data_IF_795810606260
#
_entry.id   IF_795810606260
#
_cell.length_a   1.000
_cell.length_b   1.000
_cell.length_c   1.000
_cell.angle_alpha   90.00
_cell.angle_beta   90.00
_cell.angle_gamma   90.00
#
_symmetry.space_group_name_H-M   'P 1'
#
loop_
_entity.id
_entity.type
_entity.pdbx_description
1 polymer ?
#
# COMPACT_ATOMS: atom_id res chain seq x y z
N UNK A 1 15.59 14.05 -13.78
CA UNK A 1 16.34 12.55 -13.34
C UNK A 1 16.10 12.27 -12.10
N UNK A 2 17.29 13.38 -11.30
CA UNK A 2 17.53 12.97 -10.03
C UNK A 2 16.27 12.70 -9.12
N UNK A 3 15.33 12.72 -9.24
CA UNK A 3 14.05 12.47 -8.21
C UNK A 3 13.75 10.99 -8.50
N UNK A 4 13.15 10.62 -9.54
CA UNK A 4 12.74 9.21 -9.68
C UNK A 4 13.79 7.71 -8.72
N UNK A 5 14.85 8.56 -8.22
CA UNK A 5 16.14 7.66 -7.77
C UNK A 5 15.79 7.96 -6.37
N UNK A 6 15.32 8.16 -5.89
CA UNK A 6 14.15 8.04 -4.51
C UNK A 6 13.14 7.58 -4.32
N UNK A 7 12.80 6.62 -5.40
CA UNK A 7 11.51 5.73 -5.46
C UNK A 7 12.28 3.95 -4.66
N UNK A 8 13.25 3.38 -4.61
CA UNK A 8 13.77 2.84 -4.50
C UNK A 8 14.07 2.81 -2.71
N UNK A 9 14.08 3.97 -2.16
CA UNK A 9 14.20 3.98 -0.38
C UNK A 9 12.66 4.00 -0.05
N UNK A 10 11.57 4.55 -0.85
CA UNK A 10 10.53 4.65 -0.92
C UNK A 10 10.05 2.92 -0.53
N UNK A 11 10.38 2.28 -1.59
CA UNK A 11 10.22 0.34 -1.62
C UNK A 11 11.35 -0.35 -0.49
N UNK A 12 11.75 0.03 0.09
CA UNK A 12 12.83 -0.17 1.14
C UNK A 12 12.54 -0.20 2.79
N UNK A 13 11.98 0.94 2.62
CA UNK A 13 10.84 1.70 3.73
C UNK A 13 9.68 1.09 3.92
N UNK A 14 8.75 0.68 2.76
CA UNK A 14 7.73 -0.47 3.35
C UNK A 14 8.16 -1.59 3.12
N UNK A 15 9.41 -2.43 2.79
CA UNK A 15 9.43 -3.78 3.25
C UNK A 15 9.91 -3.84 4.87
N UNK A 16 11.09 -2.63 5.12
CA UNK A 16 11.14 -2.63 6.20
C UNK A 16 10.50 -2.82 7.72
N UNK A 17 9.18 -1.79 6.99
CA UNK A 17 8.05 -1.68 7.81
C UNK A 17 7.22 -2.70 7.83
N UNK A 18 7.03 -3.12 7.40
CA UNK A 18 6.08 -4.77 7.11
C UNK A 18 7.21 -6.16 8.12
N UNK A 19 8.86 -6.17 7.75
CA UNK A 19 9.04 -6.87 8.11
C UNK A 19 9.19 -6.52 9.45
N UNK A 20 9.54 -5.57 10.12
CA UNK A 20 9.46 -5.21 11.50
C UNK A 20 7.91 -5.29 12.20
N UNK A 21 6.80 -4.93 12.12
CA UNK A 21 5.33 -5.17 12.26
C UNK A 21 4.95 -6.26 12.06
N UNK A 22 5.70 -7.45 11.54
CA UNK A 22 5.43 -8.81 11.19
C UNK A 22 6.01 -9.13 12.51
N UNK A 23 5.75 -10.96 12.29
CA UNK A 23 6.48 -11.63 13.47
C UNK A 23 8.03 -11.75 13.67
N UNK A 24 8.60 -12.24 14.38
CA UNK A 24 9.86 -12.89 14.12
C UNK A 24 10.21 -13.94 13.40
N UNK A 25 9.19 -14.87 13.22
CA UNK A 25 9.55 -16.14 12.87
C UNK A 25 9.09 -15.67 11.26
N UNK A 26 8.75 -15.39 10.47
CA UNK A 26 8.91 -14.60 9.38
C UNK A 26 9.24 -13.43 9.03
N UNK A 27 10.03 -13.00 9.96
CA UNK A 27 10.84 -11.47 9.52
C UNK A 27 11.53 -11.19 7.65
N UNK A 28 12.37 -12.70 7.82
CA UNK A 28 13.31 -13.05 6.32
C UNK A 28 12.15 -13.28 5.36
N UNK A 29 11.59 -13.80 5.44
CA UNK A 29 10.05 -14.48 4.34
C UNK A 29 9.87 -13.04 4.12
N UNK A 30 9.26 -12.30 4.74
CA UNK A 30 8.29 -10.67 4.86
C UNK A 30 9.52 -9.87 4.06
N UNK A 31 10.73 -9.91 4.28
CA UNK A 31 12.04 -8.87 3.67
C UNK A 31 11.69 -9.77 2.34
N UNK A 32 12.15 -10.90 2.10
CA UNK A 32 12.62 -11.62 0.44
C UNK A 32 11.22 -11.61 -0.18
N UNK A 33 9.83 -11.94 0.42
CA UNK A 33 8.78 -11.74 -0.43
C UNK A 33 8.56 -10.01 -0.90
N UNK A 34 8.95 -9.13 -0.19
CA UNK A 34 8.93 -7.50 -0.62
C UNK A 34 9.86 -7.68 -1.87
N UNK A 35 11.46 -8.12 -1.89
CA UNK A 35 12.15 -8.15 -2.70
C UNK A 35 11.79 -8.55 -3.85
N UNK A 36 11.03 -9.53 -4.06
CA UNK A 36 10.32 -10.71 -5.48
C UNK A 36 9.34 -9.45 -5.80
N UNK A 37 8.49 -9.28 -5.00
CA UNK A 37 7.07 -8.44 -5.73
C UNK A 37 7.52 -6.88 -6.54
N UNK A 38 8.96 -6.25 -5.59
CA UNK A 38 9.34 -5.35 -6.22
C UNK A 38 9.88 -5.70 -7.29
N UNK A 39 10.70 -6.80 -7.86
CA UNK A 39 11.55 -6.83 -9.06
C UNK A 39 10.66 -7.57 -9.67
N UNK A 40 9.28 -8.12 -9.60
CA UNK A 40 8.58 -9.01 -10.74
C UNK A 40 8.20 -7.40 -11.46
N UNK A 41 7.72 -6.61 -10.06
CA UNK A 41 6.78 -5.26 -10.96
C UNK A 41 8.04 -4.19 -11.51
N UNK A 42 9.53 -4.49 -11.21
CA UNK A 42 10.38 -3.72 -11.97
C UNK A 42 10.78 -4.38 -13.40
N UNK A 43 10.45 -5.52 -13.46
CA UNK A 43 10.63 -6.23 -14.36
C UNK A 43 9.63 -6.00 -15.53
N UNK A 44 8.65 -5.88 -15.40
CA UNK A 44 7.56 -5.89 -16.05
C UNK A 44 7.32 -4.52 -16.07
N UNK A 45 7.33 -3.47 -15.84
CA UNK A 45 7.53 -2.13 -16.13
C UNK A 45 8.52 -1.60 -16.81
N UNK A 46 10.07 -2.61 -16.60
CA UNK A 46 11.21 -2.25 -17.74
C UNK A 46 10.52 -2.43 -19.14
N UNK A 47 9.57 -3.38 -19.51
CA UNK A 47 9.33 -4.15 -20.48
C UNK A 47 8.30 -2.94 -21.43
N UNK A 48 9.13 -1.70 -21.95
CA UNK A 48 8.38 -0.54 -23.35
C UNK A 48 8.47 0.47 -22.20
N UNK A 49 8.80 0.66 -20.88
CA UNK A 49 8.73 1.90 -20.46
C UNK A 49 10.13 2.50 -19.84
N UNK A 50 9.94 3.90 -18.80
CA UNK A 50 10.78 4.40 -18.74
C UNK A 50 11.69 3.78 -17.19
N UNK A 51 12.83 4.09 -17.16
CA UNK A 51 13.44 3.59 -15.88
C UNK A 51 12.10 3.88 -14.23
N UNK A 52 12.11 5.32 -14.84
CA UNK A 52 10.82 5.71 -13.63
C UNK A 52 9.33 4.57 -13.40
N UNK A 53 8.96 4.72 -14.64
CA UNK A 53 8.02 3.67 -14.90
C UNK A 53 8.24 2.19 -14.18
N UNK A 54 9.05 1.63 -14.58
CA UNK A 54 10.12 0.26 -13.88
C UNK A 54 9.76 0.48 -12.10
N UNK A 55 10.22 1.48 -12.04
CA UNK A 55 10.16 1.97 -10.51
C UNK A 55 8.80 2.17 -9.75
N UNK A 56 8.01 2.96 -10.70
CA UNK A 56 6.40 3.02 -10.00
C UNK A 56 5.86 1.61 -10.12
N UNK A 57 6.32 0.96 -11.30
CA UNK A 57 5.29 -0.48 -11.35
C UNK A 57 5.47 -1.45 -10.16
N UNK A 58 7.32 -1.08 -9.87
CA UNK A 58 7.81 -2.16 -8.98
C UNK A 58 7.13 -1.90 -7.90
N UNK A 59 6.81 -0.32 -7.33
CA UNK A 59 6.59 -0.03 -6.03
C UNK A 59 4.79 -0.01 -5.77
N UNK A 60 4.15 -0.15 -7.32
CA UNK A 60 2.85 -0.49 -6.76
C UNK A 60 2.86 -2.32 -6.75
N UNK A 61 3.76 -2.82 -7.10
CA UNK A 61 3.74 -4.62 -7.38
C UNK A 61 3.86 -4.28 -5.72
N UNK A 62 5.14 -4.37 -4.74
CA UNK A 62 5.76 -4.21 -3.56
C UNK A 62 4.39 -4.24 -2.41
N UNK A 63 4.14 -3.15 -2.95
CA UNK A 63 2.67 -2.42 -2.13
C UNK A 63 1.40 -2.93 -2.26
N UNK A 64 1.01 -3.98 -3.31
CA UNK A 64 -0.08 -4.74 -3.06
C UNK A 64 0.22 -6.50 -1.95
N UNK A 65 1.13 -6.52 -1.94
CA UNK A 65 1.83 -7.52 -0.89
C UNK A 65 2.56 -7.13 0.02
N UNK A 66 2.18 -5.87 0.82
CA UNK A 66 2.78 -5.50 2.19
C UNK A 66 1.06 -5.87 3.02
N UNK A 67 1.95 -6.11 3.97
CA UNK A 67 0.78 -6.61 5.05
C UNK A 67 0.24 -7.99 5.27
N UNK A 68 0.83 -8.80 4.32
CA UNK A 68 0.45 -10.20 4.22
C UNK A 68 1.26 -10.66 4.54
N UNK A 69 2.45 -10.05 4.87
CA UNK A 69 3.80 -10.95 5.99
C UNK A 69 4.31 -12.08 5.70
N UNK A 70 4.31 -13.30 6.45
CA UNK A 70 4.78 -14.73 6.57
C UNK A 70 3.32 -15.67 5.86
N UNK A 71 2.22 -15.13 5.50
CA UNK A 71 0.67 -15.31 5.33
C UNK A 71 0.61 -16.21 3.67
N UNK A 72 2.04 -15.69 2.87
CA UNK A 72 1.55 -16.07 1.44
C UNK A 72 2.82 -16.65 0.98
N UNK A 73 2.97 -17.40 0.03
CA UNK A 73 4.08 -17.99 -0.29
C UNK A 73 5.02 -17.02 -1.41
N UNK A 74 6.14 -17.01 -1.68
CA UNK A 74 6.91 -16.37 -2.72
C UNK A 74 6.56 -16.73 -4.34
N UNK A 75 5.63 -17.83 -4.48
CA UNK A 75 4.55 -17.66 -5.71
C UNK A 75 3.37 -16.87 -5.68
N UNK A 76 2.96 -16.73 -4.35
CA UNK A 76 1.58 -16.06 -4.42
C UNK A 76 2.09 -14.46 -5.12
N UNK A 77 2.88 -13.84 -3.94
CA UNK A 77 3.65 -12.67 -3.81
C UNK A 77 4.18 -12.65 -5.15
N UNK A 78 5.23 -13.40 -6.49
CA UNK A 78 4.95 -13.10 -7.46
C UNK A 78 3.75 -13.05 -8.63
N UNK A 79 3.32 -13.87 -8.25
CA UNK A 79 1.86 -13.46 -9.41
C UNK A 79 0.88 -12.59 -8.87
N UNK A 80 0.72 -12.14 -8.22
CA UNK A 80 0.21 -11.02 -7.18
C UNK A 80 0.70 -9.58 -7.79
N UNK A 81 2.18 -9.42 -7.93
CA UNK A 81 2.84 -8.59 -8.16
C UNK A 81 2.93 -8.49 -9.50
N UNK A 82 2.93 -9.52 -10.29
CA UNK A 82 3.15 -9.70 -12.08
C UNK A 82 1.36 -9.12 -12.17
N UNK A 83 0.45 -9.17 -11.65
CA UNK A 83 -0.99 -9.00 -11.89
C UNK A 83 -1.63 -7.49 -11.49
N UNK A 84 -0.69 -6.93 -10.35
CA UNK A 84 -1.09 -5.64 -10.23
C UNK A 84 0.23 -4.67 -11.14
N UNK A 85 1.59 -5.18 -11.34
CA UNK A 85 2.12 -4.55 -12.30
C UNK A 85 1.45 -4.30 -13.91
N UNK A 86 1.05 -5.40 -14.87
CA UNK A 86 0.07 -5.24 -15.58
C UNK A 86 -0.76 -4.48 -15.91
N UNK A 87 -1.90 -4.62 -14.49
CA UNK A 87 -2.33 -3.36 -14.49
C UNK A 87 -2.46 -1.98 -14.12
N UNK A 88 -1.73 -1.82 -13.30
CA UNK A 88 -0.80 -0.54 -13.57
C UNK A 88 -0.10 0.17 -14.77
N UNK A 89 0.42 -0.75 -15.50
CA UNK A 89 0.95 -0.48 -16.70
C UNK A 89 -0.06 0.25 -17.94
N UNK A 90 -1.34 -0.90 -17.71
CA UNK A 90 -2.37 -0.73 -18.74
C UNK A 90 -2.93 0.59 -17.95
N UNK A 91 -3.32 1.03 -16.87
CA UNK A 91 -3.48 2.22 -16.28
C UNK A 91 -2.88 3.46 -17.06
N UNK A 92 -1.58 3.07 -16.86
CA UNK A 92 -0.64 4.52 -17.11
C UNK A 92 -0.30 4.32 -18.42
N UNK A 93 -0.18 3.68 -19.64
CA UNK A 93 -0.38 3.35 -20.94
C UNK A 93 -1.49 4.50 -21.53
N UNK A 94 -2.77 4.16 -20.42
CA UNK A 94 -4.08 4.62 -21.18
C UNK A 94 -3.87 6.15 -21.07
N UNK A 95 -3.78 6.09 -19.00
CA UNK A 95 -3.71 7.67 -18.94
C UNK A 95 -2.71 8.97 -20.04
N UNK A 96 -1.85 7.77 -20.68
CA UNK A 96 -0.47 8.85 -21.16
C UNK A 96 -1.26 8.67 -22.84
N UNK A 97 -2.15 8.04 -23.35
CA UNK A 97 -2.54 8.00 -24.51
C UNK A 97 -3.69 8.90 -24.50
N UNK A 98 -4.16 9.38 -23.14
CA UNK A 98 -5.66 9.76 -22.86
C UNK A 98 -4.82 11.47 -22.67
N UNK A 99 -3.55 12.01 -22.22
CA UNK A 99 -3.11 13.25 -22.12
C UNK A 99 -2.40 13.31 -23.29
N UNK A 100 -1.38 12.62 -24.18
CA UNK A 100 -0.46 13.46 -25.09
C UNK A 100 -1.56 13.66 -26.28
N UNK A 101 -2.57 13.07 -26.71
CA UNK A 101 -3.88 13.35 -28.10
C UNK A 101 -4.69 14.79 -27.94
N UNK A 102 -4.77 15.31 -26.73
CA UNK A 102 -6.12 16.10 -25.99
C UNK A 102 -7.09 15.94 -26.55
N UNK A 103 -7.16 15.06 -27.32
CA UNK A 103 -8.49 14.45 -28.53
C UNK A 103 -7.88 12.46 -28.24
N UNK A 104 -9.17 11.83 -27.60
CA UNK A 104 -9.34 10.93 -28.00
C UNK A 104 -9.49 10.27 -29.56
N UNK A 105 -7.95 9.70 -29.41
CA UNK A 105 -8.23 8.99 -31.09
C UNK A 105 -9.15 7.75 -30.47
N UNK A 106 -10.07 7.65 -30.68
CA UNK A 106 -11.14 6.01 -30.87
C UNK A 106 -11.16 5.68 -32.20
N UNK A 107 -11.19 4.47 -32.00
CA UNK A 107 -11.31 4.04 -33.44
C UNK A 107 -12.44 4.43 -34.50
N UNK A 108 -11.73 5.09 -35.69
CA UNK A 108 -13.16 5.41 -36.65
C UNK A 108 -14.71 5.24 -35.99
N UNK A 109 -14.52 3.46 -35.44
CA UNK A 109 -16.53 2.92 -35.60
C UNK A 109 -16.87 3.78 -34.18
N UNK A 110 -15.91 4.52 -33.46
CA UNK A 110 -16.80 5.19 -32.06
C UNK A 110 -16.39 6.54 -32.55
N UNK A 111 -15.79 7.12 -33.48
CA UNK A 111 -15.63 8.69 -33.27
C UNK A 111 -16.91 9.19 -33.79
N UNK A 112 -18.08 8.44 -34.04
CA UNK A 112 -19.71 9.33 -33.92
C UNK A 112 -19.64 9.37 -32.94
N UNK A 113 -19.20 8.89 -31.53
CA UNK A 113 -19.78 9.24 -30.12
C UNK A 113 -19.15 10.46 -29.23
N UNK A 114 -19.26 11.76 -30.04
CA UNK A 114 -18.72 13.20 -29.38
C UNK A 114 -19.27 13.50 -27.66
N UNK A 115 -20.43 12.48 -27.67
CA UNK A 115 -20.45 12.91 -26.57
C UNK A 115 -19.71 12.12 -25.08
N UNK A 116 -19.60 10.54 -25.85
CA UNK A 116 -18.38 9.94 -24.81
C UNK A 116 -17.14 10.54 -24.85
N UNK A 117 -16.19 11.06 -25.85
CA UNK A 117 -15.23 11.76 -26.30
C UNK A 117 -15.20 13.02 -25.14
N UNK A 118 -16.36 13.37 -24.99
CA UNK A 118 -16.37 14.73 -23.93
C UNK A 118 -16.48 14.52 -22.53
N UNK A 119 -17.13 13.47 -22.30
CA UNK A 119 -17.53 12.91 -21.28
C UNK A 119 -15.98 12.17 -20.15
N UNK A 120 -15.18 11.42 -21.34
CA UNK A 120 -14.17 10.58 -20.93
C UNK A 120 -13.03 11.93 -20.61
N UNK A 121 -12.82 13.15 -21.49
CA UNK A 121 -11.57 14.03 -21.77
C UNK A 121 -12.36 14.76 -20.37
N UNK A 122 -13.56 15.17 -19.62
CA UNK A 122 -14.06 16.07 -18.79
C UNK A 122 -13.85 14.99 -16.95
N UNK A 123 -13.86 13.84 -17.63
CA UNK A 123 -13.79 12.86 -16.63
C UNK A 123 -12.81 12.01 -16.16
N UNK A 124 -11.31 12.18 -16.98
CA UNK A 124 -9.97 11.73 -17.19
C UNK A 124 -9.06 13.03 -15.58
N UNK A 125 -8.67 12.06 -14.72
CA UNK A 125 -7.90 13.05 -13.86
C UNK A 125 -6.75 12.71 -14.29
N UNK A 126 -5.58 13.71 -14.27
CA UNK A 126 -4.12 13.59 -14.09
C UNK A 126 -3.82 12.83 -13.17
N UNK A 127 -2.48 11.53 -13.19
CA UNK A 127 -3.08 10.93 -11.39
C UNK A 127 -1.45 11.40 -11.00
N UNK A 128 -2.49 12.83 -9.94
CA UNK A 128 -1.55 13.28 -9.26
C UNK A 128 -0.47 12.75 -8.42
N UNK A 129 0.58 12.71 -8.49
CA UNK A 129 2.10 11.91 -7.93
C UNK A 129 1.27 10.48 -7.40
N UNK A 130 0.31 9.70 -8.40
CA UNK A 130 0.33 8.46 -8.16
C UNK A 130 -0.75 7.88 -7.47
N UNK A 131 -1.57 8.84 -6.91
CA UNK A 131 -2.98 8.79 -5.86
C UNK A 131 -3.50 7.14 -6.06
N UNK A 132 -4.02 7.15 -7.50
CA UNK A 132 -5.28 6.46 -7.51
C UNK A 132 -4.20 5.53 -8.57
N UNK A 133 -2.80 4.96 -9.62
CA UNK A 133 -2.44 4.30 -10.38
C UNK A 133 -1.65 3.42 -9.75
N UNK A 134 -1.08 3.88 -8.65
CA UNK A 134 -0.17 3.40 -7.91
C UNK A 134 -0.72 2.75 -6.59
N UNK A 135 -1.00 3.59 -5.61
CA UNK A 135 -1.37 3.61 -4.04
C UNK A 135 -3.07 3.29 -4.25
N UNK A 136 -3.92 3.91 -4.86
CA UNK A 136 -5.31 3.33 -4.68
C UNK A 136 -5.47 1.86 -5.07
N UNK A 137 -4.76 1.50 -6.01
CA UNK A 137 -4.38 -0.01 -6.99
C UNK A 137 -3.68 -0.96 -5.42
N UNK A 138 -2.82 -0.44 -4.95
CA UNK A 138 -2.02 -1.38 -4.32
C UNK A 138 -2.67 -1.41 -2.78
N UNK A 139 -3.60 -1.08 -2.21
CA UNK A 139 -4.76 -0.71 -1.45
C UNK A 139 -5.98 -1.88 -1.95
N UNK A 140 -6.41 -1.51 -2.94
CA UNK A 140 -7.15 -2.56 -3.08
C UNK A 140 -7.12 -3.78 -2.72
N UNK A 141 -6.02 -3.89 -3.85
CA UNK A 141 -5.31 -5.33 -4.14
C UNK A 141 -4.45 -5.62 -2.81
N UNK A 142 -4.30 -5.41 -1.57
CA UNK A 142 -3.95 -5.40 -0.87
C UNK A 142 -5.37 -6.14 0.06
N UNK A 143 -6.05 -5.21 0.13
CA UNK A 143 -7.68 -5.70 1.07
C UNK A 143 -8.17 -6.78 0.40
N UNK A 144 -7.90 -7.20 -0.98
CA UNK A 144 -8.55 -8.45 -1.49
C UNK A 144 -7.33 -9.25 -1.05
N UNK A 145 -6.48 -9.51 -1.45
CA UNK A 145 -5.36 -10.59 -0.83
C UNK A 145 -5.43 -10.95 0.36
N UNK A 146 -5.59 -9.55 1.56
CA UNK A 146 -5.36 -10.01 2.88
C UNK A 146 -6.51 -10.82 3.25
N UNK A 147 -8.40 -10.58 2.59
CA UNK A 147 -9.34 -11.36 2.66
C UNK A 147 -9.29 -13.25 2.18
N UNK A 148 -7.80 -13.21 1.21
CA UNK A 148 -8.42 -14.27 0.33
C UNK A 148 -6.76 -15.06 1.41
N UNK A 149 -6.20 -14.27 2.05
CA UNK A 149 -4.97 -14.79 3.08
C UNK A 149 -5.16 -15.63 3.93
N UNK A 150 -6.31 -14.55 4.58
CA UNK A 150 -7.01 -14.58 5.96
C UNK A 150 -5.86 -14.35 6.97
N UNK A 151 -6.29 -14.12 8.35
CA UNK A 151 -5.75 -13.97 9.69
C UNK A 151 -4.76 -14.83 9.97
N UNK A 152 -3.42 -14.16 10.40
CA UNK A 152 -2.67 -14.64 11.07
C UNK A 152 -3.06 -16.17 12.06
N UNK A 153 -2.53 -17.19 12.23
CA UNK A 153 -3.00 -18.07 13.09
C UNK A 153 -2.20 -17.90 14.41
N UNK A 154 -3.91 -17.81 15.48
CA UNK A 154 -4.19 -17.50 16.46
C UNK A 154 -4.26 -15.82 16.83
N UNK A 155 -4.23 -14.96 15.37
CA UNK A 155 -4.74 -13.31 15.31
C UNK A 155 -6.25 -13.52 16.12
N UNK A 156 -7.37 -14.32 16.20
CA UNK A 156 -8.26 -14.39 16.82
C UNK A 156 -8.99 -15.32 18.09
N UNK A 157 -9.36 -15.28 18.72
CA UNK A 157 -9.60 -16.39 20.01
C UNK A 157 -10.57 -17.36 19.31
N UNK A 158 -10.98 -17.67 20.04
CA UNK A 158 -12.71 -18.93 19.93
C UNK A 158 -13.94 -17.53 19.83
N UNK A 159 -13.75 -16.88 21.11
CA UNK A 159 -15.24 -15.74 20.79
C UNK A 159 -14.83 -14.50 19.88
N UNK A 160 -14.11 -14.87 19.02
CA UNK A 160 -13.74 -13.49 18.29
C UNK A 160 -13.14 -12.55 18.35
N UNK A 161 -12.79 -11.76 19.51
CA UNK A 161 -11.93 -11.18 20.11
C UNK A 161 -10.08 -11.20 19.34
N UNK A 162 -10.02 -10.12 19.06
CA UNK A 162 -8.22 -9.76 18.90
C UNK A 162 -7.52 -10.99 19.49
N UNK A 163 -6.63 -11.39 19.75
CA UNK A 163 -5.26 -11.70 20.15
C UNK A 163 -4.04 -10.45 19.79
N UNK A 164 -3.46 -10.00 21.16
CA UNK A 164 -2.40 -9.36 20.81
C UNK A 164 -1.23 -10.10 20.33
N UNK A 165 -1.08 -9.50 18.86
CA UNK A 165 0.21 -10.03 18.34
C UNK A 165 1.53 -8.75 17.90
N UNK A 166 2.01 -8.25 18.99
CA UNK A 166 2.69 -7.12 19.12
C UNK A 166 3.89 -7.47 17.91
N UNK A 167 4.35 -5.97 17.27
CA UNK A 167 5.64 -6.03 16.30
C UNK A 167 6.51 -6.80 16.92
N UNK A 168 7.89 -7.44 16.77
CA UNK A 168 8.15 -8.12 16.80
C UNK A 168 9.63 -6.73 16.78
N UNK A 169 9.81 -5.78 16.00
CA UNK A 169 11.34 -4.92 16.27
C UNK A 169 10.40 -3.80 15.44
N UNK A 170 9.71 -2.96 16.49
CA UNK A 170 9.58 -1.39 16.04
C UNK A 170 10.65 -0.54 15.85
N UNK A 171 11.51 -0.74 16.59
CA UNK A 171 12.77 0.23 15.85
C UNK A 171 13.18 0.23 13.92
N UNK A 172 13.11 -0.94 14.07
CA UNK A 172 13.31 -1.31 12.07
C UNK A 172 11.69 -1.07 11.63
N UNK A 173 10.54 -0.55 12.14
CA UNK A 173 9.28 -0.23 11.54
C UNK A 173 9.40 1.26 11.25
N UNK A 174 10.19 1.48 12.48
CA UNK A 174 10.49 3.01 12.33
C UNK A 174 11.44 3.61 11.36
N UNK A 175 12.51 3.07 11.29
CA UNK A 175 13.67 3.22 10.16
C UNK A 175 12.63 3.17 9.00
N UNK A 176 11.92 1.94 8.90
CA UNK A 176 10.75 1.73 7.48
C UNK A 176 9.99 3.15 7.51
N UNK A 177 9.73 3.48 8.13
CA UNK A 177 8.87 4.82 8.05
C UNK A 177 9.34 6.00 7.76
N UNK A 178 10.90 6.20 7.89
CA UNK A 178 11.48 7.10 7.82
C UNK A 178 12.09 7.27 6.23
N UNK A 179 12.31 6.05 6.08
CA UNK A 179 12.59 5.55 4.68
C UNK A 179 11.46 5.83 3.45
N UNK A 180 10.60 5.63 3.87
CA UNK A 180 9.19 5.80 3.75
C UNK A 180 8.55 7.23 3.13
N UNK A 181 9.18 8.48 3.94
CA UNK A 181 9.11 9.81 3.59
C UNK A 181 10.19 9.93 3.04
N UNK A 182 11.71 9.79 2.66
CA UNK A 182 12.54 10.18 2.32
C UNK A 182 12.20 9.85 0.23
N UNK A 183 11.50 8.40 0.74
CA UNK A 183 10.99 8.23 -0.65
C UNK A 183 10.33 8.36 -1.62
N UNK A 184 9.42 9.33 -0.83
CA UNK A 184 7.98 9.97 -1.08
C UNK A 184 8.16 11.21 -1.62
N UNK A 185 9.63 11.88 -1.59
CA UNK A 185 9.67 12.91 -2.82
C UNK A 185 9.97 12.68 -3.90
N UNK A 186 10.05 11.41 -4.35
CA UNK A 186 10.14 10.81 -5.64
C UNK A 186 8.42 11.06 -6.27
N UNK A 187 7.68 10.89 -5.92
CA UNK A 187 6.25 10.93 -6.23
C UNK A 187 5.82 12.13 -6.59
N UNK A 188 6.23 13.43 -5.75
CA UNK A 188 6.06 14.46 -5.89
C UNK A 188 6.89 15.41 -5.70
N UNK A 189 7.71 16.05 -6.31
CA UNK A 189 8.70 16.94 -5.31
C UNK A 189 8.48 18.42 -4.88
N UNK A 190 7.27 18.80 -5.25
CA UNK A 190 6.91 20.06 -5.39
C UNK A 190 6.10 19.88 -3.74
N UNK A 191 5.39 19.08 -3.68
CA UNK A 191 4.25 18.59 -2.83
C UNK A 191 5.30 17.96 -1.30
N UNK A 192 6.33 17.10 -1.14
CA UNK A 192 6.98 16.95 -0.72
C UNK A 192 6.57 17.40 1.35
N UNK A 193 6.92 18.81 1.05
CA UNK A 193 6.61 19.70 2.18
C UNK A 193 5.20 19.43 2.60
N UNK A 194 4.15 19.46 2.29
CA UNK A 194 2.95 19.84 2.66
C UNK A 194 2.58 18.02 3.09
N UNK A 195 3.12 17.00 2.23
CA UNK A 195 3.19 15.40 2.70
C UNK A 195 4.00 15.55 4.35
N UNK A 196 4.95 15.82 4.35
CA UNK A 196 5.89 15.73 5.28
C UNK A 196 5.14 16.48 6.47
N UNK A 197 4.65 17.44 6.73
CA UNK A 197 3.62 18.25 8.01
C UNK A 197 2.59 17.22 7.90
N UNK A 198 1.79 16.54 6.76
CA UNK A 198 0.55 15.48 7.08
C UNK A 198 0.87 14.36 7.78
N UNK A 199 2.12 13.53 7.14
CA UNK A 199 2.85 12.73 8.21
C UNK A 199 3.00 12.51 9.81
N UNK A 200 3.61 14.04 9.88
CA UNK A 200 3.90 14.28 11.15
C UNK A 200 2.95 14.50 12.07
N UNK A 201 2.04 15.10 11.44
CA UNK A 201 0.84 15.62 12.12
C UNK A 201 0.07 13.90 12.64
N UNK A 202 -0.12 12.95 11.94
CA UNK A 202 -0.63 12.43 11.55
C UNK A 202 -0.17 11.36 12.63
N UNK A 203 0.98 10.83 12.71
CA UNK A 203 1.71 10.55 13.66
C UNK A 203 0.71 11.07 14.96
N UNK A 204 1.81 12.23 15.40
CA UNK A 204 1.28 13.03 16.49
C UNK A 204 -0.30 12.63 17.17
N UNK A 205 -1.23 12.47 16.33
CA UNK A 205 -2.64 12.32 16.16
C UNK A 205 -3.00 11.08 16.58
N UNK A 206 -2.50 10.07 15.97
CA UNK A 206 -2.26 8.62 16.07
C UNK A 206 -1.64 7.81 17.46
N UNK A 207 -0.88 8.82 17.97
CA UNK A 207 -0.27 8.56 19.42
C UNK A 207 -1.38 9.02 20.67
N UNK A 208 -1.58 10.55 20.32
CA UNK A 208 -2.78 11.05 21.26
C UNK A 208 -3.99 10.26 21.41
N UNK A 209 -4.27 9.57 19.82
CA UNK A 209 -5.55 9.11 20.15
C UNK A 209 -5.74 7.67 20.64
N UNK A 210 -4.19 6.72 20.32
CA UNK A 210 -4.23 5.61 20.98
C UNK A 210 -4.47 5.91 22.23
N UNK A 211 -3.44 7.09 23.12
CA UNK A 211 -3.31 6.63 24.46
C UNK A 211 -4.45 7.23 25.10
N UNK A 212 -5.40 7.97 24.26
CA UNK A 212 -6.43 8.59 24.79
C UNK A 212 -7.64 7.12 24.93
N UNK A 213 -7.79 6.53 23.94
CA UNK A 213 -8.25 5.39 23.90
C UNK A 213 -8.16 4.40 24.59
N UNK A 214 -6.60 3.90 24.39
CA UNK A 214 -6.22 2.35 25.33
C UNK A 214 -5.14 2.57 26.17
N UNK A 215 -5.51 4.16 26.96
CA UNK A 215 -4.62 4.72 28.24
C UNK A 215 -3.08 4.60 27.95
N UNK A 216 -2.58 3.88 26.76
CA UNK A 216 -0.87 3.81 26.92
C UNK A 216 -1.06 4.24 24.52
N UNK A 217 0.05 5.10 24.48
CA UNK A 217 0.40 5.04 22.63
C UNK A 217 0.75 4.41 22.57
N UNK A 218 0.32 3.60 21.55
CA UNK A 218 0.72 2.88 20.18
C UNK A 218 1.92 2.99 18.85
N UNK A 219 3.02 2.15 19.31
CA UNK A 219 3.84 3.22 18.26
C UNK A 219 3.22 2.27 16.37
N UNK A 220 2.72 1.26 16.41
CA UNK A 220 2.63 0.60 15.57
C UNK A 220 1.37 1.42 14.94
N UNK A 221 0.41 1.81 15.49
CA UNK A 221 -0.62 2.81 15.26
C UNK A 221 0.04 4.24 14.70
N UNK A 222 0.70 4.63 15.42
CA UNK A 222 1.52 6.19 15.06
C UNK A 222 2.09 5.79 13.43
N UNK A 223 2.84 4.27 13.57
CA UNK A 223 4.23 4.46 12.02
C UNK A 223 2.49 4.29 10.85
N UNK A 224 1.65 3.50 11.14
CA UNK A 224 0.46 3.13 9.95
C UNK A 224 -0.31 4.94 9.38
N UNK A 225 -0.37 5.73 10.55
CA UNK A 225 -0.84 6.91 11.08
C UNK A 225 0.16 7.96 9.89
N UNK A 226 1.51 7.70 10.33
CA UNK A 226 2.34 8.55 9.50
C UNK A 226 2.48 8.04 8.15
N UNK A 227 2.39 6.95 7.88
CA UNK A 227 2.15 6.30 6.08
C UNK A 227 0.48 7.02 5.80
N UNK A 228 -0.62 6.84 6.35
CA UNK A 228 -1.37 7.37 6.04
C UNK A 228 -1.50 8.99 4.93
N UNK A 229 -0.80 9.67 6.43
CA UNK A 229 -0.92 11.66 6.42
C UNK A 229 0.30 11.65 5.26
N UNK A 230 1.27 10.94 5.26
CA UNK A 230 2.25 11.02 3.85
C UNK A 230 2.04 11.19 2.92
N UNK A 231 0.63 10.15 2.31
CA UNK A 231 0.02 9.73 1.14
C UNK A 231 -1.13 10.63 1.13
N UNK A 232 -1.68 11.04 2.05
CA UNK A 232 -2.90 11.92 1.77
C UNK A 232 -2.41 13.37 1.56
N UNK A 233 -0.97 13.87 2.40
CA UNK A 233 -0.56 14.76 2.19
C UNK A 233 0.10 15.22 1.09
N UNK A 234 0.25 14.37 0.11
CA UNK A 234 0.74 14.72 -1.46
C UNK A 234 -0.78 15.35 -1.86
N UNK A 235 -1.58 15.18 -1.64
CA UNK A 235 -3.23 16.22 -1.94
C UNK A 235 -2.73 17.39 -1.58
N UNK A 236 -2.51 17.72 -0.59
CA UNK A 236 -2.80 18.69 0.29
C UNK A 236 -2.45 20.23 -0.10
N UNK A 237 -1.53 20.14 -0.91
CA UNK A 237 -0.42 20.95 -1.07
C UNK A 237 0.66 21.44 -0.59
N UNK A 238 0.99 22.38 -0.78
CA UNK A 238 2.16 23.45 0.06
C UNK A 238 2.43 23.57 0.76
N UNK A 239 0.71 24.14 1.91
CA UNK A 239 0.14 25.30 2.92
C UNK A 239 0.22 24.03 3.97
N UNK A 240 1.30 24.93 5.04
CA UNK A 240 1.12 24.53 6.07
C UNK A 240 -0.24 24.20 7.22
N UNK A 241 -0.98 25.03 6.89
CA UNK A 241 -2.20 25.10 7.43
C UNK A 241 -2.89 23.79 7.30
N UNK A 242 -3.54 23.51 5.76
CA UNK A 242 -3.96 22.58 5.30
C UNK A 242 -3.44 21.29 5.39
N UNK A 243 -2.31 21.02 5.24
CA UNK A 243 -1.31 20.18 5.70
C UNK A 243 -1.61 19.43 6.82
N UNK A 244 -0.87 20.09 7.98
CA UNK A 244 -1.66 19.78 9.03
C UNK A 244 -3.21 18.99 9.55
N UNK A 245 -3.97 20.11 8.70
CA UNK A 245 -5.26 19.21 8.92
C UNK A 245 -5.71 17.71 8.00
N UNK A 246 -5.14 17.96 7.05
CA UNK A 246 -5.25 16.38 6.49
C UNK A 246 -4.46 16.00 7.19
N UNK A 247 -3.35 15.91 7.96
CA UNK A 247 -2.70 14.84 8.57
C UNK A 247 -3.27 14.57 9.83
N UNK A 248 -3.87 15.45 10.68
CA UNK A 248 -4.91 15.10 11.55
C UNK A 248 -6.14 14.13 11.48
N UNK A 249 -6.34 14.60 10.19
CA UNK A 249 -7.72 13.51 9.91
C UNK A 249 -6.95 12.29 9.25
N UNK A 250 -6.29 11.98 8.86
CA UNK A 250 -5.44 10.69 7.90
C UNK A 250 -4.91 9.90 9.51
N UNK A 251 -4.45 10.24 10.43
CA UNK A 251 -4.08 9.49 11.77
C UNK A 251 -5.51 9.25 12.19
N UNK A 252 -6.33 10.01 12.71
CA UNK A 252 -7.62 9.43 12.74
C UNK A 252 -8.51 8.45 12.51
N UNK A 253 -8.34 8.49 10.58
CA UNK A 253 -9.11 7.39 10.16
C UNK A 253 -8.10 6.48 9.64
N UNK A 254 -6.74 6.29 10.28
CA UNK A 254 -5.54 5.19 10.21
C UNK A 254 -6.12 4.35 11.30
N UNK A 255 -6.11 4.99 12.34
CA UNK A 255 -6.07 4.11 13.82
C UNK A 255 -8.01 3.60 13.55
N UNK A 256 -8.89 4.37 13.49
CA UNK A 256 -9.93 3.56 13.52
C UNK A 256 -10.23 2.61 12.54
N UNK A 257 -10.31 3.04 10.93
CA UNK A 257 -10.26 2.22 9.78
C UNK A 257 -9.59 0.71 10.41
N UNK A 258 -8.02 0.96 10.53
CA UNK A 258 -7.18 -0.44 10.77
C UNK A 258 -8.33 -1.37 12.41
N UNK A 259 -8.69 -0.44 13.31
CA UNK A 259 -10.13 -1.29 14.54
C UNK A 259 -11.11 -1.81 13.70
N UNK A 260 -11.44 -1.23 12.96
CA UNK A 260 -13.10 -1.52 11.87
C UNK A 260 -12.54 -2.67 11.05
N UNK A 261 -11.46 -2.82 10.47
CA UNK A 261 -11.28 -3.89 9.67
C UNK A 261 -10.85 -5.00 10.56
N UNK A 262 -10.31 -4.89 11.84
CA UNK A 262 -9.99 -6.28 12.36
C UNK A 262 -10.99 -6.41 13.70
N UNK A 263 -11.83 -5.83 13.33
CA UNK A 263 -13.78 -6.23 13.96
C UNK A 263 -14.39 -7.09 12.75
N UNK A 264 -13.70 -6.81 11.54
CA UNK A 264 -14.43 -7.88 10.01
C UNK A 264 -13.47 -8.57 10.27
N UNK A 265 -12.64 -9.29 11.19
CA UNK A 265 -11.86 -10.49 10.88
C UNK A 265 -10.50 -10.14 9.96
N UNK A 266 -10.41 -8.62 8.88
CA UNK A 266 -9.32 -8.23 8.43
C UNK A 266 -8.16 -8.39 9.11
N UNK A 267 -7.02 -9.27 8.80
CA UNK A 267 -5.84 -8.94 10.03
C UNK A 267 -4.69 -7.72 8.95
N UNK A 268 -4.38 -6.86 9.14
CA UNK A 268 -3.53 -6.23 8.41
C UNK A 268 -2.44 -5.22 9.73
N UNK A 269 -1.67 -6.19 9.90
CA UNK A 269 -0.87 -5.58 10.37
C UNK A 269 0.28 -4.47 10.16
N UNK A 270 0.32 -3.98 9.86
CA UNK A 270 1.10 -2.65 9.22
C UNK A 270 0.05 -1.60 8.64
N UNK A 271 -1.08 -1.85 8.64
CA UNK A 271 -2.31 -0.67 8.18
C UNK A 271 -2.05 -0.31 6.54
N UNK A 272 -2.00 -1.25 5.80
CA UNK A 272 -1.70 -1.10 4.69
C UNK A 272 -3.02 -0.40 3.61
N UNK A 273 -3.85 -0.95 4.08
CA UNK A 273 -5.15 -0.59 3.68
C UNK A 273 -5.52 0.84 3.62
N UNK A 274 -5.64 0.99 4.95
CA UNK A 274 -5.67 3.06 5.32
C UNK A 274 -4.82 3.21 5.09
N UNK A 275 -3.55 3.39 4.58
CA UNK A 275 -2.46 4.01 3.97
C UNK A 275 -2.48 3.83 2.59
N UNK A 276 -2.61 2.93 1.67
CA UNK A 276 -2.93 2.56 0.70
C UNK A 276 -4.11 2.17 -0.06
N UNK A 277 -5.39 2.72 1.11
CA UNK A 277 -6.74 2.12 -0.22
C UNK A 277 -7.22 3.44 0.68
N UNK A 278 -7.25 4.38 1.44
CA UNK A 278 -8.16 5.38 1.96
C UNK A 278 -7.38 7.19 2.54
N UNK A 279 -6.20 6.86 2.14
CA UNK A 279 -5.71 8.18 2.27
C UNK A 279 -5.35 8.54 1.10
N UNK A 280 -5.45 7.76 -0.25
CA UNK A 280 -5.12 8.33 -1.66
C UNK A 280 -6.62 9.34 -1.49
N UNK A 281 -7.63 8.77 -0.87
CA UNK A 281 -9.04 9.47 -1.50
C UNK A 281 -9.13 10.57 -0.50
N UNK A 282 -8.41 10.86 0.86
CA UNK A 282 -8.32 11.78 1.49
C UNK A 282 -7.12 13.06 0.57
N UNK A 283 -6.42 12.27 0.19
CA UNK A 283 -5.53 13.33 -0.16
C UNK A 283 -6.63 14.39 -1.76
N UNK A 284 -6.81 13.24 -2.44
CA UNK A 284 -7.89 13.50 -3.75
C UNK A 284 -9.15 14.96 -3.34
N UNK A 285 -9.17 14.53 -2.01
CA UNK A 285 -10.74 15.26 -1.43
C UNK A 285 -9.74 17.01 -0.85
N UNK A 286 -8.68 16.75 -0.68
CA UNK A 286 -8.22 17.71 -0.13
C UNK A 286 -7.54 18.64 -1.47
N UNK A 287 -6.97 18.26 -2.60
CA UNK A 287 -7.11 18.51 -4.04
C UNK A 287 -8.13 19.72 -4.58
N UNK A 288 -9.29 19.03 -4.31
CA UNK A 288 -10.74 19.37 -4.54
C UNK A 288 -10.79 20.54 -3.76
N UNK A 289 -10.26 20.58 -2.55
CA UNK A 289 -11.31 21.86 -1.50
C UNK A 289 -10.08 22.77 -1.83
N UNK A 290 -8.76 22.87 -2.56
CA UNK A 290 -8.52 24.06 -2.92
C UNK A 290 -8.36 24.33 -4.26
N UNK A 291 -9.36 23.91 -4.72
CA UNK A 291 -9.58 24.14 -6.30
C UNK A 291 -8.72 24.07 -7.07
N UNK A 292 -8.15 22.49 -6.97
CA UNK A 292 -7.14 22.13 -8.31
C UNK A 292 -7.49 20.99 -9.11
N UNK A 293 -8.74 20.37 -8.62
CA UNK A 293 -9.06 18.92 -8.94
C UNK A 293 -10.44 18.52 -8.99
N UNK A 294 -11.66 18.34 -9.82
CA UNK A 294 -12.90 17.69 -10.23
C UNK A 294 -12.82 16.55 -8.87
N UNK A 295 -13.22 16.73 -7.79
CA UNK A 295 -13.52 15.98 -7.23
C UNK A 295 -14.72 14.49 -7.45
N UNK A 296 -15.22 14.51 -8.34
CA UNK A 296 -16.38 13.74 -8.53
C UNK A 296 -15.32 13.11 -9.59
N UNK A 297 -14.47 12.93 -10.12
CA UNK A 297 -13.70 12.38 -11.02
C UNK A 297 -12.54 11.79 -10.15
N UNK A 298 -12.12 12.47 -9.63
CA UNK A 298 -11.18 11.82 -8.36
C UNK A 298 -11.89 10.97 -7.82
N UNK A 299 -12.93 10.86 -7.28
CA UNK A 299 -13.23 10.12 -6.27
C UNK A 299 -13.63 8.84 -7.38
N UNK A 300 -14.46 8.68 -8.58
CA UNK A 300 -14.74 7.50 -9.43
C UNK A 300 -13.09 7.10 -9.75
N UNK A 301 -12.05 7.86 -9.85
CA UNK A 301 -10.93 7.03 -10.80
C UNK A 301 -9.66 6.51 -9.20
N UNK A 302 -10.13 6.64 -7.80
CA UNK A 302 -9.83 6.28 -6.93
C UNK A 302 -10.28 5.01 -6.79
N UNK A 303 -11.89 4.81 -6.83
CA UNK A 303 -12.80 3.97 -6.29
C UNK A 303 -12.55 2.82 -7.56
N UNK A 304 -12.62 3.16 -9.01
CA UNK A 304 -12.25 1.99 -9.85
C UNK A 304 -11.07 1.62 -9.61
N UNK A 305 -9.60 2.13 -9.49
CA UNK A 305 -8.26 1.48 -9.00
C UNK A 305 -8.71 0.42 -8.01
N UNK A 306 -9.24 1.01 -6.46
CA UNK A 306 -9.57 0.27 -5.77
C UNK A 306 -10.30 -0.90 -5.86
N UNK A 307 -11.40 -0.95 -6.83
CA UNK A 307 -12.04 -1.95 -7.19
C UNK A 307 -11.48 -2.72 -8.36
N UNK A 308 -10.66 -2.51 -9.30
CA UNK A 308 -9.82 -3.26 -10.10
C UNK A 308 -8.80 -4.10 -9.12
N UNK A 309 -8.42 -3.32 -8.37
CA UNK A 309 -6.92 -4.03 -7.70
C UNK A 309 -7.88 -5.18 -6.52
N UNK A 310 -8.54 -4.74 -6.05
CA UNK A 310 -9.62 -5.97 -5.42
C UNK A 310 -9.93 -6.70 -6.02
N UNK A 311 -10.64 -6.97 -6.89
CA UNK A 311 -11.42 -7.95 -7.81
C UNK A 311 -10.06 -8.57 -8.39
N UNK A 312 -8.93 -8.17 -8.53
CA UNK A 312 -7.80 -9.00 -9.67
C UNK A 312 -7.02 -9.61 -8.63
N UNK A 313 -7.01 -9.16 -7.40
CA UNK A 313 -6.55 -10.03 -6.30
C UNK A 313 -7.26 -10.84 -5.40
N UNK A 314 -8.69 -10.94 -5.55
CA UNK A 314 -9.87 -12.02 -4.95
C UNK A 314 -9.38 -12.98 -6.60
N UNK A 315 -9.27 -12.84 -8.16
CA UNK A 315 -9.50 -13.70 -8.84
C UNK A 315 -8.40 -14.38 -8.78
N UNK A 316 -7.11 -13.70 -8.78
CA UNK A 316 -5.62 -14.73 -8.69
C UNK A 316 -5.53 -15.33 -7.33
N UNK A 317 -5.87 -14.58 -6.17
CA UNK A 317 -6.21 -15.31 -4.80
C UNK A 317 -6.70 -16.91 -5.05
N UNK A 318 -7.73 -16.83 -5.66
CA UNK A 318 -8.95 -17.79 -6.02
C UNK A 318 -8.34 -18.84 -6.69
N UNK A 319 -7.60 -18.07 -7.43
CA UNK A 319 -6.97 -19.36 -8.35
C UNK A 319 -5.69 -20.27 -7.66
N UNK A 320 -5.00 -19.63 -7.12
CA UNK A 320 -3.53 -20.00 -6.29
C UNK A 320 -4.21 -21.00 -4.79
N UNK A 321 -5.22 -20.70 -4.40
CA UNK A 321 -5.83 -21.12 -3.32
C UNK A 321 -6.20 -22.56 -3.80
N UNK A 322 -7.23 -22.61 -5.26
CA UNK A 322 -7.55 -24.03 -6.03
C UNK A 322 -6.22 -24.75 -5.99
N UNK A 323 -4.88 -24.00 -6.56
CA UNK A 323 -3.83 -24.79 -6.91
C UNK A 323 -3.07 -25.33 -5.45
N UNK A 324 -3.61 -24.52 -4.18
CA UNK A 324 -3.00 -24.44 -3.12
C UNK A 324 -1.49 -24.13 -2.68
N UNK A 325 -1.07 -23.05 -3.63
CA UNK A 325 -0.03 -22.29 -3.10
C UNK A 325 0.11 -21.05 -2.78
N UNK A 326 -1.25 -20.85 -2.75
CA UNK A 326 -2.17 -19.30 -2.24
C UNK A 326 -1.13 -18.90 -0.50
N UNK A 327 -1.01 -20.13 0.24
CA UNK A 327 -0.42 -19.76 1.76
C UNK A 327 0.18 -20.68 2.31
N UNK A 328 1.19 -20.95 2.92
CA UNK A 328 2.03 -21.69 3.97
C UNK A 328 1.46 -22.39 4.43
N UNK A 329 1.81 -24.09 4.28
CA UNK A 329 0.95 -25.16 4.98
C UNK A 329 0.60 -24.55 6.54
N UNK A 330 -0.15 -24.87 7.46
CA UNK A 330 -0.23 -24.32 8.54
C UNK A 330 0.81 -24.73 10.04
N UNK A 331 1.30 -25.92 9.65
CA UNK A 331 2.50 -26.33 10.57
C UNK A 331 3.61 -25.71 10.36
N UNK A 332 3.92 -24.91 8.84
CA UNK A 332 5.20 -24.37 8.31
C UNK A 332 4.96 -22.99 9.05
N UNK A 333 3.83 -22.08 9.16
CA UNK A 333 3.53 -20.95 9.78
C UNK A 333 3.64 -20.88 11.25
N UNK A 334 2.91 -21.94 11.69
CA UNK A 334 3.42 -22.34 13.63
C UNK A 334 4.71 -22.39 13.61
N UNK A 335 5.73 -23.25 13.07
CA UNK A 335 6.60 -23.51 12.69
C UNK A 335 7.67 -21.79 13.27
N UNK A 336 7.27 -21.08 12.24
CA UNK A 336 8.03 -20.22 11.45
C UNK A 336 7.95 -20.32 9.79
N UNK A 337 8.25 -19.62 9.31
CA UNK A 337 8.06 -19.15 7.83
C UNK A 337 10.05 -19.52 7.08
N UNK A 338 10.15 -18.89 7.88
CA UNK A 338 11.83 -18.37 8.24
C UNK A 338 12.75 -19.73 8.40
N UNK A 339 12.50 -20.56 8.92
CA UNK A 339 12.58 -21.50 9.44
C UNK A 339 12.48 -22.97 8.47
N UNK A 340 11.36 -23.01 8.02
CA UNK A 340 11.26 -23.96 7.13
C UNK A 340 11.15 -23.45 5.84
N UNK A 341 11.64 -22.58 5.10
CA UNK A 341 11.75 -21.84 3.68
C UNK A 341 13.27 -22.15 3.68
N UNK A 342 14.19 -21.20 4.91
CA UNK A 342 15.35 -21.22 4.67
C UNK A 342 16.26 -21.03 5.26
N UNK A 343 15.76 -22.48 6.67
CA UNK A 343 16.49 -23.32 7.70
C UNK A 343 17.06 -22.20 8.21
N UNK A 344 16.78 -21.35 8.38
CA UNK A 344 17.54 -20.21 9.61
C UNK A 344 16.34 -19.48 9.97
N UNK A 345 16.37 -19.09 11.38
CA UNK A 345 15.73 -18.18 12.26
C UNK A 345 15.98 -16.68 11.52
N UNK A 346 15.33 -15.67 11.59
CA UNK A 346 15.71 -14.44 11.69
C UNK A 346 16.49 -13.92 12.82
N UNK A 347 16.77 -14.62 13.97
CA UNK A 347 17.28 -14.06 15.00
C UNK A 347 17.55 -15.42 16.04
N UNK A 348 18.97 -16.02 14.92
CA UNK A 348 19.54 -17.39 15.84
C UNK A 348 20.06 -17.52 16.86
N UNK A 349 20.75 -16.30 17.77
CA UNK A 349 21.41 -16.00 18.76
C UNK A 349 20.43 -16.36 19.99
N UNK A 350 18.99 -16.01 19.55
CA UNK A 350 17.45 -15.60 20.58
C UNK A 350 17.36 -17.13 20.39
N UNK A 351 17.11 -18.47 19.79
CA UNK A 351 16.39 -19.62 20.16
C UNK A 351 16.86 -20.08 21.79
N UNK A 352 16.28 -20.43 22.26
CA UNK A 352 16.18 -21.10 23.69
C UNK A 352 16.36 -22.65 23.00
N UNK A 353 17.76 -22.62 23.26
CA UNK A 353 18.84 -23.87 23.46
C UNK A 353 17.67 -24.91 24.63
N UNK A 354 16.86 -25.72 24.33
CA UNK A 354 16.63 -27.14 25.33
C UNK A 354 17.61 -27.57 25.70
N UNK A 355 17.50 -27.02 27.66
CA UNK A 355 19.00 -27.32 27.78
C UNK A 355 18.58 -29.00 28.18
#
# INVERSE_FOLDING_TARGET
>A
MLMADFLPLFALGAILMEAGMGRAKGATHSFVKGMVALGVGVLIGALGGSWRDALLCGTAALLATVGLGDRITLITAGVLAAGIAIAHRILVVTDRAFSLSGAFHLPEALAGWAPVQKWLAIYWLPDYASLWSVHALAGGTALGALMMAGPRIGRYLRNGQPAAMPAHNLPMAGIGALLLWVGAQAFSPPLWQGASVSAFSALLTALLWTRWRFGKTDPSFAFTGFWSGLIAGIGSGVSFLPSLAVGVVAGIIAVAFSLALDRRFVDDPVGIVAAEGLAPLLGITAQWFWGEASWGVGVISWGVAVLAGFVMARCLGGLLRAFGVLRPAPADELAGTDLRLYGIAAYPEFELREA
#
